data_IF_578321688756
#
_entry.id   IF_578321688756
#
_cell.length_a   1.000
_cell.length_b   1.000
_cell.length_c   1.000
_cell.angle_alpha   90.00
_cell.angle_beta   90.00
_cell.angle_gamma   90.00
#
_symmetry.space_group_name_H-M   'P 1'
#
loop_
_entity.id
_entity.type
_entity.pdbx_description
1 polymer ?
#
# COMPACT_ATOMS: atom_id res chain seq x y z
N UNK A 1 22.83 -4.69 21.04
CA UNK A 1 22.39 -5.29 20.53
C UNK A 1 22.72 -4.86 19.29
N UNK A 2 22.68 -5.85 18.16
CA UNK A 2 23.51 -5.69 17.21
C UNK A 2 21.85 -6.24 15.76
N UNK A 3 21.36 -4.81 15.59
CA UNK A 3 20.54 -4.25 14.90
C UNK A 3 20.94 -5.25 13.70
N UNK A 4 20.34 -6.13 12.95
CA UNK A 4 20.62 -6.96 11.63
C UNK A 4 20.72 -5.80 10.52
N UNK A 5 21.82 -6.26 9.92
CA UNK A 5 22.31 -5.12 8.58
C UNK A 5 20.65 -4.94 7.63
N UNK A 6 20.05 -6.55 7.64
CA UNK A 6 18.87 -6.21 7.12
C UNK A 6 17.77 -5.28 7.67
N UNK A 7 17.72 -5.16 8.77
CA UNK A 7 17.10 -4.33 9.85
C UNK A 7 17.52 -2.82 9.69
N UNK A 8 18.72 -2.50 9.67
CA UNK A 8 19.05 -0.93 9.62
C UNK A 8 18.99 -0.52 8.08
N UNK A 9 19.28 -1.88 6.66
CA UNK A 9 18.71 -1.43 5.49
C UNK A 9 17.55 -1.01 5.12
N UNK A 10 16.61 -1.99 5.89
CA UNK A 10 15.15 -1.08 5.35
C UNK A 10 14.83 -0.02 6.17
N UNK A 11 15.37 0.02 7.51
CA UNK A 11 15.16 1.43 8.17
C UNK A 11 15.39 2.33 7.08
N UNK A 12 17.13 2.52 7.17
CA UNK A 12 17.36 3.79 5.92
C UNK A 12 16.74 3.52 4.62
N UNK A 13 16.26 2.70 4.06
CA UNK A 13 15.49 2.61 2.90
C UNK A 13 14.26 3.34 3.30
N UNK A 14 13.58 2.85 4.14
CA UNK A 14 11.85 3.31 4.35
C UNK A 14 12.28 4.83 4.78
N UNK A 15 13.22 5.58 5.52
CA UNK A 15 13.12 7.07 5.97
C UNK A 15 13.28 7.64 4.52
N UNK A 16 14.70 6.96 3.93
CA UNK A 16 14.57 7.65 2.11
C UNK A 16 13.46 7.84 1.28
N UNK A 17 12.64 6.52 1.46
CA UNK A 17 11.27 6.62 0.58
C UNK A 17 10.27 7.82 0.60
N UNK A 18 10.52 7.36 2.56
CA UNK A 18 9.38 8.56 3.11
C UNK A 18 9.50 9.92 2.87
N UNK A 19 11.15 10.18 3.15
CA UNK A 19 11.05 11.78 2.49
C UNK A 19 11.08 12.08 1.13
N UNK A 20 11.69 11.58 0.53
CA UNK A 20 11.01 11.88 -1.21
C UNK A 20 9.91 11.91 -1.79
N UNK A 21 9.09 11.30 -0.83
CA UNK A 21 7.75 11.21 -1.37
C UNK A 21 7.09 12.37 -0.62
N UNK A 22 6.95 12.65 0.90
CA UNK A 22 6.74 14.02 1.21
C UNK A 22 7.26 15.68 0.62
N UNK A 23 8.46 15.12 0.53
CA UNK A 23 9.12 16.43 -0.37
C UNK A 23 8.13 16.13 -1.94
N UNK A 24 8.04 15.19 -2.93
CA UNK A 24 7.40 15.25 -4.28
C UNK A 24 5.59 15.13 -3.76
N UNK A 25 5.23 14.87 -2.96
CA UNK A 25 4.23 15.97 -2.34
C UNK A 25 3.89 17.28 -2.07
N UNK A 26 4.70 17.38 -1.25
CA UNK A 26 4.62 18.98 -1.18
C UNK A 26 3.93 19.37 0.69
N UNK A 27 3.89 18.00 1.25
CA UNK A 27 3.03 17.38 2.47
C UNK A 27 3.50 16.42 3.00
N UNK A 28 3.55 16.93 4.27
CA UNK A 28 3.89 15.37 5.43
C UNK A 28 2.62 14.19 5.02
N UNK A 29 3.28 12.69 4.87
CA UNK A 29 3.31 11.87 4.68
C UNK A 29 2.73 10.85 5.64
N UNK A 30 2.10 10.20 6.05
CA UNK A 30 2.12 8.62 7.03
C UNK A 30 3.35 8.23 6.80
N UNK A 31 4.08 7.58 7.94
CA UNK A 31 4.86 6.61 8.04
C UNK A 31 4.62 5.40 7.23
N UNK A 32 6.06 4.67 6.01
CA UNK A 32 5.21 3.67 5.52
C UNK A 32 6.79 2.61 5.69
N UNK A 33 7.07 1.34 5.89
CA UNK A 33 7.70 0.63 6.12
C UNK A 33 8.06 -0.04 4.79
N UNK A 34 9.16 0.34 4.33
CA UNK A 34 9.18 0.02 2.67
C UNK A 34 10.33 -1.35 2.25
N UNK A 35 10.25 -1.82 1.30
CA UNK A 35 11.33 -3.08 0.88
C UNK A 35 11.56 -2.75 -0.43
N UNK A 36 12.82 -2.99 -0.67
CA UNK A 36 13.00 -3.22 -2.50
C UNK A 36 12.62 -4.17 -3.10
N UNK A 37 12.07 -4.33 -3.58
CA UNK A 37 11.44 -5.53 -4.53
C UNK A 37 12.65 -6.02 -5.79
N UNK A 38 13.85 -6.41 -5.70
CA UNK A 38 15.00 -6.46 -6.47
C UNK A 38 14.94 -7.47 -7.56
N UNK A 39 13.67 -8.76 -7.57
CA UNK A 39 13.01 -9.55 -7.95
C UNK A 39 12.54 -8.64 -9.38
N UNK A 40 12.04 -7.61 -9.79
CA UNK A 40 11.15 -6.85 -10.58
C UNK A 40 12.97 -6.59 -11.64
N UNK A 41 13.57 -6.44 -11.41
CA UNK A 41 15.35 -6.17 -12.31
C UNK A 41 15.63 -7.46 -13.09
N UNK A 42 15.29 -8.60 -11.97
CA UNK A 42 15.32 -10.16 -12.92
C UNK A 42 14.22 -10.88 -14.18
N UNK A 43 13.26 -10.29 -13.47
CA UNK A 43 11.85 -10.82 -13.93
C UNK A 43 11.60 -9.53 -15.27
N UNK A 44 12.27 -10.63 -16.60
CA UNK A 44 11.92 -10.31 -18.12
C UNK A 44 10.45 -10.19 -17.97
N UNK A 45 9.78 -8.89 -18.57
CA UNK A 45 8.25 -9.09 -19.19
C UNK A 45 7.04 -9.02 -17.84
N UNK A 46 6.33 -8.13 -17.55
CA UNK A 46 5.49 -7.15 -18.21
C UNK A 46 5.44 -5.51 -18.10
N UNK A 47 6.10 -5.35 -17.14
CA UNK A 47 6.78 -3.64 -17.00
C UNK A 47 8.11 -3.52 -16.22
N UNK A 48 8.92 -4.76 -15.98
CA UNK A 48 10.73 -4.28 -15.91
C UNK A 48 11.50 -3.30 -15.15
N UNK A 49 10.70 -2.61 -14.41
CA UNK A 49 11.53 -1.72 -13.80
C UNK A 49 11.36 -1.69 -12.12
N UNK A 50 12.35 -1.99 -11.36
CA UNK A 50 12.08 -1.80 -10.39
C UNK A 50 11.42 -0.76 -9.13
N UNK A 51 10.68 -1.67 -8.52
CA UNK A 51 9.55 -1.18 -8.10
C UNK A 51 9.87 -1.05 -6.00
N UNK A 52 9.68 0.21 -5.20
CA UNK A 52 9.33 0.15 -4.18
C UNK A 52 8.34 -0.29 -3.34
N UNK A 53 8.25 -1.68 -2.82
CA UNK A 53 6.89 -1.82 -2.07
C UNK A 53 6.98 -1.63 -0.80
N UNK A 54 5.52 -0.78 -0.46
CA UNK A 54 5.42 -0.04 0.84
C UNK A 54 4.30 -0.57 1.43
N UNK A 55 4.11 -1.41 2.56
CA UNK A 55 3.02 -1.80 3.41
C UNK A 55 2.77 -0.89 4.55
N UNK A 56 1.12 -0.51 4.36
CA UNK A 56 0.80 0.53 6.42
C UNK A 56 0.72 -1.27 6.67
N UNK A 57 1.40 -0.58 8.06
CA UNK A 57 1.51 -1.57 9.61
C UNK A 57 0.49 -2.10 9.59
N UNK A 58 0.50 -3.62 9.46
CA UNK A 58 -0.87 -4.48 10.23
C UNK A 58 -1.67 -4.74 11.13
N UNK A 59 -0.85 -3.63 12.11
CA UNK A 59 -1.15 -3.34 13.67
C UNK A 59 -1.87 -2.16 13.72
N UNK A 60 -2.16 -1.40 12.74
CA UNK A 60 -3.09 -0.18 12.97
C UNK A 60 -4.75 -0.73 12.34
N UNK A 61 -5.65 -0.36 12.88
CA UNK A 61 -7.14 -0.33 12.68
C UNK A 61 -7.10 -0.36 10.85
N UNK A 62 -8.02 -1.27 10.30
CA UNK A 62 -8.26 -1.47 8.39
C UNK A 62 -8.73 0.12 8.15
N UNK A 63 -9.38 0.61 9.07
CA UNK A 63 -10.04 1.99 8.71
C UNK A 63 -8.97 3.01 8.75
N UNK A 64 -8.17 2.85 9.38
CA UNK A 64 -7.02 4.06 9.76
C UNK A 64 -6.19 3.60 9.02
N UNK A 65 -5.83 1.92 7.99
CA UNK A 65 -5.12 1.57 7.22
C UNK A 65 -5.12 2.13 5.59
N UNK A 66 -6.61 1.40 5.79
CA UNK A 66 -7.53 2.35 4.20
C UNK A 66 -7.37 4.37 4.10
N UNK A 67 -7.19 4.68 5.84
CA UNK A 67 -7.24 6.20 5.29
C UNK A 67 -6.03 6.90 5.06
N UNK A 68 -4.99 5.84 5.73
CA UNK A 68 -3.35 6.33 5.37
C UNK A 68 -3.00 5.88 4.29
N UNK A 69 -3.62 4.96 3.25
CA UNK A 69 -3.17 4.65 1.67
C UNK A 69 -4.25 5.49 0.95
N UNK A 70 -4.98 6.03 1.35
CA UNK A 70 -5.59 7.12 0.65
C UNK A 70 -5.46 8.71 0.55
N UNK A 71 -4.70 8.48 1.82
CA UNK A 71 -3.83 10.05 1.70
C UNK A 71 -2.71 9.92 0.86
N UNK A 72 -1.97 8.85 0.90
CA UNK A 72 -0.72 8.32 0.18
C UNK A 72 -0.98 8.28 -1.39
N UNK A 73 -2.07 8.03 -1.72
CA UNK A 73 -2.74 7.67 -3.14
C UNK A 73 -3.02 8.92 -3.78
N UNK A 74 -3.99 10.31 -2.99
CA UNK A 74 -4.08 11.00 -3.44
C UNK A 74 -3.32 12.21 -3.30
N UNK A 75 -2.15 11.89 -2.54
CA UNK A 75 -1.03 13.16 -2.74
C UNK A 75 0.06 12.89 -3.31
N UNK A 76 0.17 11.64 -4.26
CA UNK A 76 1.38 11.34 -5.19
C UNK A 76 0.18 11.22 -6.46
N UNK A 77 -0.93 11.41 -6.87
CA UNK A 77 -1.84 11.00 -8.02
C UNK A 77 -1.37 9.69 -7.78
N UNK A 78 -1.44 8.72 -7.52
CA UNK A 78 -1.49 7.34 -7.47
C UNK A 78 -2.69 6.79 -8.08
N UNK A 79 -2.68 5.81 -8.89
CA UNK A 79 -3.62 4.72 -9.91
C UNK A 79 -3.74 3.30 -8.75
N UNK A 80 -5.27 3.28 -8.87
CA UNK A 80 -5.42 2.05 -7.94
C UNK A 80 -5.19 0.86 -8.72
N UNK A 81 -4.25 -0.29 -8.45
CA UNK A 81 -3.01 -1.24 -8.60
C UNK A 81 -3.56 -2.63 -7.91
N UNK A 82 -4.99 -2.34 -7.59
CA UNK A 82 -5.49 -3.63 -6.50
C UNK A 82 -6.11 -4.93 -7.90
N UNK A 83 -5.37 -6.00 -7.55
CA UNK A 83 -5.57 -7.31 -7.97
C UNK A 83 -6.80 -8.10 -7.19
N UNK A 84 -7.44 -8.43 -8.35
CA UNK A 84 -8.68 -9.88 -8.13
C UNK A 84 -7.92 -10.71 -6.66
N UNK A 85 -7.08 -10.68 -6.34
CA UNK A 85 -6.23 -11.50 -5.40
C UNK A 85 -5.83 -10.85 -4.19
N UNK A 86 -5.59 -9.56 -4.22
CA UNK A 86 -5.39 -8.90 -3.28
C UNK A 86 -7.12 -7.99 -2.63
N UNK A 87 -7.80 -8.03 -3.48
CA UNK A 87 -9.62 -7.48 -3.14
C UNK A 87 -9.79 -8.87 -2.40
N UNK A 88 -9.95 -9.85 -2.95
CA UNK A 88 -10.39 -11.30 -2.39
C UNK A 88 -9.45 -11.36 -1.17
N UNK A 89 -8.31 -10.87 -0.92
CA UNK A 89 -7.28 -11.16 0.78
C UNK A 89 -8.14 -10.01 1.42
N UNK A 90 -8.59 -8.94 0.94
CA UNK A 90 -9.14 -7.82 1.91
C UNK A 90 -8.42 -6.41 1.90
N UNK A 91 -7.11 -6.29 0.73
CA UNK A 91 -6.29 -5.65 0.74
C UNK A 91 -6.91 -4.72 -0.57
N UNK A 92 -5.76 -3.75 -0.53
CA UNK A 92 -6.29 -2.27 -1.62
C UNK A 92 -4.84 -2.03 -2.13
N UNK A 93 -4.40 -1.95 -3.27
CA UNK A 93 -2.96 -1.02 -3.43
C UNK A 93 -2.91 -0.32 -4.66
N UNK A 94 -1.99 0.54 -4.35
CA UNK A 94 -1.95 1.62 -5.57
C UNK A 94 -0.55 1.84 -5.91
N UNK A 95 -0.35 2.16 -7.06
CA UNK A 95 0.89 2.42 -8.03
C UNK A 95 1.19 3.60 -8.47
N UNK A 96 2.41 4.36 -8.64
CA UNK A 96 2.67 5.62 -8.98
C UNK A 96 3.78 5.80 -8.79
N UNK A 97 4.53 7.42 -9.28
CA UNK A 97 6.12 7.70 -9.21
C UNK A 97 6.78 8.31 -8.32
N UNK A 98 7.72 8.61 -7.89
CA UNK A 98 8.22 9.32 -6.68
C UNK A 98 9.81 9.82 -7.31
N UNK A 99 9.96 11.08 -8.30
CA UNK A 99 11.06 10.86 -9.23
C UNK A 99 10.91 10.05 -10.38
N UNK A 100 11.74 9.28 -10.47
CA UNK A 100 11.89 8.38 -11.97
C UNK A 100 11.35 7.06 -11.13
N UNK A 101 11.37 7.01 -9.85
CA UNK A 101 11.25 5.29 -9.03
C UNK A 101 9.73 5.18 -9.03
N UNK A 102 9.55 3.65 -9.68
CA UNK A 102 8.24 3.44 -9.18
C UNK A 102 8.27 3.06 -7.46
N UNK A 103 6.63 3.19 -7.47
CA UNK A 103 6.75 2.90 -5.81
C UNK A 103 5.35 2.08 -6.50
N UNK A 104 4.55 1.09 -5.29
CA UNK A 104 3.23 0.77 -4.87
C UNK A 104 3.30 0.49 -3.40
N UNK A 105 2.03 0.63 -3.06
CA UNK A 105 1.86 0.69 -1.83
C UNK A 105 0.39 -0.65 -1.64
N UNK A 106 0.21 -1.12 -0.56
CA UNK A 106 -0.74 -1.65 -0.09
C UNK A 106 -0.97 -1.92 1.25
N UNK A 107 -2.67 -2.04 1.95
CA UNK A 107 -2.66 -2.18 2.86
C UNK A 107 -3.74 -3.15 3.46
N UNK A 108 -3.83 -3.55 4.44
CA UNK A 108 -5.21 -4.33 4.39
C UNK A 108 -6.40 -3.29 4.98
N UNK A 109 -7.74 -3.92 4.38
CA UNK A 109 -8.81 -2.92 4.37
C UNK A 109 -9.74 -3.87 4.70
N UNK A 110 -11.08 -3.09 5.34
CA UNK A 110 -12.50 -3.66 5.50
C UNK A 110 -12.64 -4.37 4.17
N UNK A 111 -13.15 -5.39 4.07
CA UNK A 111 -13.46 -5.60 2.50
C UNK A 111 -15.02 -5.41 2.93
N UNK A 112 -15.44 -4.67 1.72
CA UNK A 112 -16.79 -4.48 1.12
C UNK A 112 -17.29 -6.06 1.43
N UNK A 113 -17.61 -6.53 1.77
CA UNK A 113 -18.73 -7.52 1.69
C UNK A 113 -19.95 -6.80 1.89
N UNK A 114 -20.73 -7.10 0.98
CA UNK A 114 -22.27 -6.49 0.47
C UNK A 114 -22.91 -6.98 2.25
N UNK A 115 -23.68 -5.80 2.91
CA UNK A 115 -24.20 -6.59 3.76
C UNK A 115 -25.19 -7.29 2.87
N UNK A 116 -25.51 -8.37 3.26
CA UNK A 116 -26.38 -9.16 2.49
C UNK A 116 -28.09 -9.21 3.29
N UNK A 117 -28.67 -7.53 3.21
CA UNK A 117 -29.29 -7.30 4.34
C UNK A 117 -30.55 -8.41 3.77
N UNK A 118 -30.65 -9.40 4.67
CA UNK A 118 -31.69 -10.29 4.75
C UNK A 118 -33.20 -9.98 5.27
N UNK A 119 -33.81 -9.06 4.56
CA UNK A 119 -34.82 -8.30 5.09
C UNK A 119 -36.21 -9.60 5.30
N UNK A 120 -36.39 -10.30 6.45
CA UNK A 120 -37.55 -11.13 6.32
C UNK A 120 -38.58 -10.76 5.88
N UNK A 121 -39.61 -11.45 4.61
CA UNK A 121 -40.94 -11.17 3.84
C UNK A 121 -41.56 -11.36 5.68
N UNK A 122 -42.26 -10.22 5.66
CA UNK A 122 -43.06 -10.96 6.98
C UNK A 122 -44.58 -11.03 6.13
N UNK A 123 -44.78 -12.44 5.95
CA UNK A 123 -46.35 -12.77 5.21
C UNK A 123 -47.18 -13.16 6.35
N UNK A 124 -48.21 -11.92 6.15
CA UNK A 124 -49.29 -12.03 6.81
C UNK A 124 -50.30 -12.84 6.50
N UNK A 125 -50.85 -13.59 6.69
CA UNK A 125 -52.39 -14.40 6.52
C UNK A 125 -53.02 -13.92 7.58
#
# INVERSE_FOLDING_TARGET
MTESLTMAAIENLSQTVNSYAAAAAGVPLPHVTWMWDCCGRFASHATGAAEFCGTIHPDIPEIEANAQLMKWAMALQMVDATTDREAAGGRRAFTGTVGDSRIRLTAVVESACPATETQPLMIIS
#
